data_IF_776426163622
#
_entry.id   IF_776426163622
#
_cell.length_a   1.000
_cell.length_b   1.000
_cell.length_c   1.000
_cell.angle_alpha   90.00
_cell.angle_beta   90.00
_cell.angle_gamma   90.00
#
_symmetry.space_group_name_H-M   'P 1'
#
loop_
_entity.id
_entity.type
_entity.pdbx_description
1 polymer ?
#
# COMPACT_ATOMS: atom_id res chain seq x y z
N UNK A 1 -7.06 1.50 41.47
CA UNK A 1 -5.94 1.87 41.67
C UNK A 1 -5.76 3.28 40.35
N UNK A 2 -5.26 4.43 41.38
CA UNK A 2 -5.35 5.65 40.97
C UNK A 2 -3.72 5.54 40.29
N UNK A 3 -2.44 4.85 40.14
CA UNK A 3 -1.39 4.50 40.19
C UNK A 3 -1.77 3.67 38.44
N UNK A 4 -2.44 2.93 38.35
CA UNK A 4 -2.86 2.07 36.86
C UNK A 4 -3.78 3.35 35.94
N UNK A 5 -4.27 4.10 36.69
CA UNK A 5 -5.08 5.27 35.81
C UNK A 5 -3.98 6.29 35.01
N UNK A 6 -2.72 6.51 36.24
CA UNK A 6 -2.21 7.38 35.88
C UNK A 6 -0.99 6.81 34.75
N UNK A 7 -0.70 5.72 35.33
CA UNK A 7 0.28 4.69 34.11
C UNK A 7 -0.47 4.65 32.38
N UNK A 8 -1.82 4.55 32.31
CA UNK A 8 -2.78 4.44 31.20
C UNK A 8 -2.63 5.59 30.59
N UNK A 9 -2.60 6.67 31.53
CA UNK A 9 -2.77 8.31 30.99
C UNK A 9 -1.56 8.82 30.04
N UNK A 10 -0.55 8.10 31.13
CA UNK A 10 1.18 8.76 30.83
C UNK A 10 1.30 7.86 29.38
N UNK A 11 0.69 6.43 29.26
CA UNK A 11 1.26 5.26 28.04
C UNK A 11 0.87 6.06 26.88
N UNK A 12 -0.41 6.33 27.16
CA UNK A 12 -1.37 7.02 25.91
C UNK A 12 -0.71 8.13 25.48
N UNK A 13 -0.30 9.15 26.34
CA UNK A 13 0.48 10.17 25.89
C UNK A 13 1.91 10.26 25.14
N UNK A 14 2.56 9.05 25.89
CA UNK A 14 4.08 8.74 25.11
C UNK A 14 3.29 8.15 23.66
N UNK A 15 2.75 6.98 23.72
CA UNK A 15 2.45 6.47 22.33
C UNK A 15 1.50 7.43 21.31
N UNK A 16 0.50 8.44 21.77
CA UNK A 16 -0.07 9.78 20.74
C UNK A 16 1.20 10.24 20.11
N UNK A 17 2.40 10.66 21.01
CA UNK A 17 3.28 11.76 20.49
C UNK A 17 3.98 11.20 19.61
N UNK A 18 4.54 9.66 19.89
CA UNK A 18 5.59 9.02 19.32
C UNK A 18 4.77 8.92 17.54
N UNK A 19 3.32 8.59 17.78
CA UNK A 19 2.57 8.55 16.71
C UNK A 19 2.74 9.93 15.62
N UNK A 20 2.19 10.81 15.83
CA UNK A 20 2.54 12.13 15.69
C UNK A 20 4.05 12.30 15.32
N UNK A 21 4.89 12.41 15.88
CA UNK A 21 6.38 12.42 15.21
C UNK A 21 6.58 11.71 14.04
N UNK A 22 6.00 10.06 14.16
CA UNK A 22 6.06 8.97 12.85
C UNK A 22 5.53 9.71 12.10
N UNK A 23 3.79 9.90 11.60
CA UNK A 23 3.65 10.72 10.99
C UNK A 23 4.21 11.79 10.18
N UNK A 24 4.44 12.80 11.17
CA UNK A 24 4.94 13.92 10.56
C UNK A 24 5.96 13.97 9.62
N UNK A 25 7.16 13.13 10.05
CA UNK A 25 8.17 12.77 9.37
C UNK A 25 8.08 11.92 8.40
N UNK A 26 7.28 11.18 8.56
CA UNK A 26 6.67 10.38 6.77
C UNK A 26 6.15 11.39 6.32
N UNK A 27 5.65 12.19 6.62
CA UNK A 27 5.02 13.14 5.54
C UNK A 27 5.97 14.20 4.92
N UNK A 28 6.83 14.60 5.42
CA UNK A 28 7.68 15.56 5.21
C UNK A 28 8.99 14.41 4.13
N UNK A 29 9.32 13.09 4.59
CA UNK A 29 9.61 12.29 3.64
C UNK A 29 9.22 12.14 2.51
N UNK A 30 7.31 11.79 2.19
CA UNK A 30 7.07 11.79 0.97
C UNK A 30 6.62 13.15 -0.17
N UNK A 31 6.89 14.45 0.73
CA UNK A 31 7.14 15.23 0.07
C UNK A 31 8.55 15.97 -0.47
N UNK A 32 9.26 15.59 0.52
CA UNK A 32 10.93 15.27 -0.19
C UNK A 32 11.18 14.76 -1.46
N UNK A 33 10.62 13.27 -1.78
CA UNK A 33 10.81 12.51 -2.42
C UNK A 33 9.95 12.85 -3.81
N UNK A 34 8.25 13.17 -3.55
CA UNK A 34 7.60 13.99 -4.95
C UNK A 34 8.38 15.09 -5.35
N UNK A 35 8.99 16.00 -4.39
CA UNK A 35 9.46 17.41 -5.18
C UNK A 35 10.66 17.07 -5.79
N UNK A 36 11.25 15.92 -5.35
CA UNK A 36 12.71 15.69 -6.01
C UNK A 36 12.34 15.25 -7.57
N UNK A 37 11.23 14.11 -7.04
CA UNK A 37 10.56 13.15 -8.79
C UNK A 37 10.20 14.59 -9.48
N UNK A 38 9.48 15.80 -9.50
CA UNK A 38 9.22 16.58 -9.78
C UNK A 38 10.36 17.99 -10.38
N UNK A 39 11.87 17.76 -9.66
CA UNK A 39 12.33 18.54 -10.17
C UNK A 39 12.85 17.55 -10.96
N UNK A 40 12.98 16.28 -11.09
CA UNK A 40 13.72 15.45 -12.06
C UNK A 40 12.70 15.41 -13.60
N UNK A 41 11.66 15.84 -13.32
CA UNK A 41 10.75 15.49 -14.88
C UNK A 41 10.95 16.89 -15.75
N UNK A 42 11.12 18.47 -14.53
CA UNK A 42 11.05 19.50 -14.98
C UNK A 42 12.54 19.70 -15.84
N UNK A 43 13.29 19.08 -15.19
CA UNK A 43 15.08 19.28 -16.17
C UNK A 43 14.93 18.03 -17.34
N UNK A 44 13.48 17.13 -17.72
CA UNK A 44 13.86 16.19 -18.52
C UNK A 44 12.75 16.46 -19.73
N UNK A 45 12.29 17.25 -18.95
CA UNK A 45 11.03 18.25 -20.46
C UNK A 45 11.77 19.34 -21.27
N UNK A 46 12.91 19.47 -20.69
CA UNK A 46 13.57 20.45 -21.24
C UNK A 46 14.71 19.60 -22.63
N UNK A 47 15.16 18.70 -22.65
CA UNK A 47 15.27 17.84 -23.64
C UNK A 47 15.15 16.41 -24.15
N UNK A 48 14.82 16.42 -25.33
CA UNK A 48 13.69 15.51 -26.11
C UNK A 48 14.55 14.38 -26.00
N UNK A 49 16.19 13.88 -25.56
CA UNK A 49 16.89 12.94 -25.52
C UNK A 49 16.71 12.22 -24.42
N UNK A 50 16.07 11.02 -24.64
CA UNK A 50 16.41 9.80 -23.25
C UNK A 50 17.66 9.42 -22.71
N UNK A 51 18.70 9.22 -23.72
CA UNK A 51 20.21 9.16 -23.61
C UNK A 51 20.71 10.77 -22.47
N UNK A 52 20.31 11.46 -22.70
CA UNK A 52 20.11 12.59 -21.56
C UNK A 52 19.82 12.85 -20.57
N UNK A 53 18.73 12.15 -20.48
CA UNK A 53 18.10 12.14 -19.04
C UNK A 53 18.76 11.25 -18.00
N UNK A 54 18.79 9.86 -18.66
CA UNK A 54 20.33 8.62 -17.96
C UNK A 54 21.14 9.33 -17.59
N UNK A 55 21.96 10.06 -18.28
CA UNK A 55 23.29 10.78 -18.15
C UNK A 55 23.18 12.10 -17.02
N UNK A 56 21.91 12.39 -16.48
CA UNK A 56 21.45 13.65 -15.91
C UNK A 56 21.03 12.77 -14.35
N UNK A 57 20.43 11.72 -14.37
CA UNK A 57 20.07 11.26 -12.93
C UNK A 57 21.55 10.55 -12.45
N UNK A 58 22.26 10.34 -13.59
CA UNK A 58 24.19 9.23 -12.95
C UNK A 58 24.31 10.73 -12.08
N UNK A 59 24.45 11.62 -13.04
CA UNK A 59 25.44 12.73 -12.40
C UNK A 59 24.67 13.48 -10.98
N UNK A 60 23.31 13.71 -10.80
CA UNK A 60 22.66 14.02 -10.15
C UNK A 60 22.71 13.12 -8.85
N UNK A 61 23.10 12.06 -8.94
CA UNK A 61 23.18 10.88 -8.09
C UNK A 61 24.43 10.87 -7.34
N UNK A 62 25.48 11.06 -8.55
CA UNK A 62 26.66 10.90 -7.49
C UNK A 62 27.04 12.19 -7.10
N UNK A 63 26.66 13.28 -7.06
CA UNK A 63 26.40 14.82 -6.38
C UNK A 63 25.52 14.17 -5.13
N UNK A 64 24.83 14.45 -5.00
CA UNK A 64 23.35 13.75 -3.97
C UNK A 64 23.90 12.77 -3.11
N UNK A 65 24.93 11.68 -4.00
CA UNK A 65 24.90 11.16 -2.58
C UNK A 65 26.28 11.17 -1.59
N UNK A 66 27.25 11.84 -2.82
CA UNK A 66 28.51 13.25 -1.74
C UNK A 66 28.20 13.60 -1.09
N UNK A 67 27.41 14.28 -1.23
CA UNK A 67 26.73 15.67 -0.15
C UNK A 67 26.01 15.04 1.24
N UNK A 68 24.90 13.78 0.58
CA UNK A 68 23.91 13.52 1.65
C UNK A 68 24.22 12.11 1.90
N UNK A 69 24.63 11.19 1.46
CA UNK A 69 24.81 9.72 1.39
C UNK A 69 23.83 8.80 0.29
N UNK A 70 23.98 7.91 0.70
CA UNK A 70 23.17 6.26 0.08
C UNK A 70 21.71 6.49 -0.80
N UNK A 71 21.08 7.30 0.26
CA UNK A 71 19.29 7.50 -0.25
C UNK A 71 19.21 8.10 -1.16
N UNK A 72 20.51 8.68 -2.13
CA UNK A 72 19.89 9.27 -3.39
C UNK A 72 20.79 8.82 -4.59
N UNK A 73 20.86 7.14 -4.92
CA UNK A 73 21.24 6.63 -5.64
C UNK A 73 20.61 6.59 -7.16
N UNK A 74 20.95 6.42 -8.18
CA UNK A 74 20.17 6.88 -9.28
C UNK A 74 18.76 5.85 -9.61
N UNK A 75 18.87 4.51 -8.47
CA UNK A 75 17.64 3.40 -9.22
C UNK A 75 16.49 4.12 -7.87
N UNK A 76 16.97 5.19 -6.47
CA UNK A 76 16.10 5.72 -5.87
C UNK A 76 15.51 7.03 -6.49
N UNK A 77 16.38 8.05 -7.01
CA UNK A 77 16.05 8.60 -8.34
C UNK A 77 14.97 8.61 -9.41
N UNK A 78 15.07 7.79 -9.71
CA UNK A 78 14.05 6.86 -11.34
C UNK A 78 13.07 6.70 -10.23
N UNK A 79 12.62 5.87 -8.74
CA UNK A 79 11.61 5.91 -8.02
C UNK A 79 11.05 6.52 -7.55
N UNK A 80 11.96 8.10 -7.21
CA UNK A 80 11.10 9.38 -6.64
C UNK A 80 10.69 10.34 -7.92
N UNK A 81 11.08 10.11 -9.46
CA UNK A 81 10.61 10.52 -10.51
C UNK A 81 9.47 9.76 -10.78
N UNK A 82 9.29 8.37 -11.05
CA UNK A 82 8.14 7.63 -11.45
C UNK A 82 7.23 7.56 -10.44
N UNK A 83 7.29 7.89 -9.32
CA UNK A 83 6.52 8.50 -8.06
C UNK A 83 5.49 9.66 -8.39
N UNK A 84 6.41 10.42 -8.87
CA UNK A 84 5.72 11.62 -9.45
C UNK A 84 4.79 12.12 -10.71
N UNK A 85 5.26 11.06 -11.38
CA UNK A 85 4.48 10.30 -12.70
C UNK A 85 3.33 9.78 -12.13
N UNK A 86 3.34 9.11 -11.32
CA UNK A 86 2.11 8.48 -11.05
C UNK A 86 0.97 9.02 -10.05
N UNK A 87 1.38 10.23 -9.60
CA UNK A 87 1.14 11.13 -8.34
C UNK A 87 1.35 12.72 -8.51
N UNK A 88 0.57 13.32 -10.15
CA UNK A 88 1.35 14.72 -10.48
C UNK A 88 0.77 15.75 -9.21
N UNK A 89 -0.29 15.70 -8.66
CA UNK A 89 -0.86 16.12 -7.55
C UNK A 89 -0.66 15.98 -6.33
N UNK A 90 -0.11 16.40 -5.66
CA UNK A 90 0.62 16.21 -4.33
C UNK A 90 -0.01 15.83 -3.08
N UNK A 91 -1.54 16.35 -3.23
CA UNK A 91 -2.91 16.27 -2.73
C UNK A 91 -3.08 14.94 -2.58
N UNK A 92 -2.64 13.71 -3.32
CA UNK A 92 -3.29 12.72 -4.03
C UNK A 92 -2.20 11.77 -3.15
N UNK A 93 -1.38 12.23 -2.80
CA UNK A 93 -0.26 11.25 -2.07
C UNK A 93 -0.86 11.11 -0.40
N UNK A 94 -1.46 9.93 -0.39
CA UNK A 94 -1.74 9.97 1.53
C UNK A 94 -0.92 9.78 2.26
N UNK A 95 -0.45 10.72 3.43
CA UNK A 95 0.29 10.56 4.67
C UNK A 95 0.32 9.23 5.40
N UNK A 96 -0.92 8.18 5.09
CA UNK A 96 -1.32 7.17 6.04
C UNK A 96 -0.25 5.94 5.19
N UNK A 97 -0.11 6.19 3.90
CA UNK A 97 1.51 5.12 3.77
C UNK A 97 2.57 5.69 3.54
N UNK A 98 3.15 4.60 4.29
CA UNK A 98 4.82 5.06 4.28
C UNK A 98 5.50 5.53 2.51
N UNK A 99 6.57 5.25 2.45
CA UNK A 99 7.49 5.45 1.26
C UNK A 99 8.05 3.92 0.80
N UNK A 100 7.83 3.05 1.99
CA UNK A 100 7.78 1.51 1.30
C UNK A 100 6.61 1.32 0.70
N UNK A 101 5.51 1.48 1.35
CA UNK A 101 3.98 1.34 0.48
C UNK A 101 4.10 1.88 -0.78
N UNK A 102 4.36 3.04 -0.97
CA UNK A 102 4.92 3.56 -2.23
C UNK A 102 5.60 2.86 -3.33
N UNK A 103 6.53 2.29 -2.48
CA UNK A 103 7.44 1.55 -3.38
C UNK A 103 7.28 0.53 -4.27
N UNK A 104 6.03 -0.28 -3.48
CA UNK A 104 5.32 -1.13 -4.00
C UNK A 104 4.19 -1.20 -4.82
N UNK A 105 3.72 0.55 -4.71
CA UNK A 105 2.15 1.14 -5.43
C UNK A 105 2.95 1.39 -6.54
N UNK A 106 4.06 1.86 -7.13
CA UNK A 106 4.98 2.48 -8.02
C UNK A 106 4.98 1.23 -9.04
N UNK A 107 4.97 -0.23 -8.80
CA UNK A 107 4.83 -1.10 -9.53
C UNK A 107 4.04 -1.53 -10.68
N UNK A 108 2.77 -1.12 -9.93
CA UNK A 108 1.72 -1.50 -10.67
C UNK A 108 1.20 -0.11 -11.28
N UNK A 109 1.14 -0.41 -12.77
CA UNK A 109 0.75 0.61 -14.47
C UNK A 109 -0.37 0.80 -14.30
N UNK A 110 -1.04 -0.18 -13.95
CA UNK A 110 -2.95 0.44 -14.15
C UNK A 110 -3.44 1.11 -13.19
N UNK A 111 -3.95 2.14 -13.67
CA UNK A 111 -3.86 3.38 -12.70
C UNK A 111 -5.42 2.84 -11.57
N UNK A 112 -6.12 2.10 -12.02
CA UNK A 112 -7.48 1.49 -11.30
C UNK A 112 -6.73 0.45 -10.89
N UNK A 113 -6.09 -0.27 -10.87
CA UNK A 113 -5.68 -1.42 -9.77
C UNK A 113 -4.33 -0.83 -8.90
N UNK A 114 -3.85 0.29 -9.27
CA UNK A 114 -2.68 1.05 -8.53
C UNK A 114 -3.92 1.55 -7.13
N UNK A 115 -4.79 2.41 -7.55
CA UNK A 115 -5.83 3.37 -6.82
C UNK A 115 -6.51 1.88 -5.91
N UNK A 116 -6.93 0.76 -6.26
CA UNK A 116 -7.34 -0.08 -5.29
C UNK A 116 -6.70 -0.49 -4.37
N UNK A 117 -5.69 -1.13 -5.01
CA UNK A 117 -4.29 -1.26 -3.53
C UNK A 117 -4.15 0.06 -2.53
N UNK A 118 -4.03 1.16 -2.92
CA UNK A 118 -3.95 2.30 -2.27
C UNK A 118 -5.41 1.99 -1.01
N UNK A 119 -6.38 2.08 -1.89
CA UNK A 119 -7.36 2.51 -0.83
C UNK A 119 -8.10 0.81 0.28
N UNK A 120 -7.27 -0.27 -0.48
CA UNK A 120 -7.25 -1.96 0.54
C UNK A 120 -6.16 -1.56 1.75
N UNK A 121 -5.08 -1.08 1.22
CA UNK A 121 -4.11 -0.92 1.86
C UNK A 121 -3.86 0.28 2.93
N UNK A 122 -5.09 1.18 2.86
CA UNK A 122 -5.29 2.37 4.23
C UNK A 122 -6.40 1.78 5.17
N UNK A 123 -7.32 1.06 4.09
CA UNK A 123 -8.84 0.62 5.07
C UNK A 123 -8.53 -0.35 5.81
N UNK A 124 -7.21 -1.93 5.18
CA UNK A 124 -7.25 -2.84 6.20
C UNK A 124 -6.02 -2.44 6.55
N UNK A 125 -5.03 -1.56 6.42
CA UNK A 125 -4.18 -1.23 7.51
C UNK A 125 -2.97 -2.05 7.63
N UNK A 126 -2.85 -2.49 5.89
CA UNK A 126 -1.65 -3.62 5.83
C UNK A 126 -0.25 -3.04 6.10
N UNK A 127 0.28 -3.99 5.96
CA UNK A 127 1.91 -3.47 6.27
C UNK A 127 2.53 -3.95 4.48
N UNK A 128 3.36 -3.42 4.31
CA UNK A 128 4.17 -3.41 2.93
C UNK A 128 4.39 -4.65 2.69
N UNK A 129 4.37 -5.85 3.55
CA UNK A 129 4.48 -7.51 3.00
C UNK A 129 3.05 -7.48 2.77
N UNK A 130 1.94 -7.31 3.59
CA UNK A 130 0.60 -7.81 2.94
C UNK A 130 0.66 -7.11 2.00
N UNK A 131 0.40 -6.15 1.70
CA UNK A 131 0.85 -5.52 0.38
C UNK A 131 1.20 -6.20 -1.08
N UNK A 132 2.35 -6.34 -0.68
CA UNK A 132 2.90 -7.22 -1.42
C UNK A 132 2.62 -8.56 -1.92
N UNK A 133 2.10 -9.20 -0.61
CA UNK A 133 1.33 -10.39 -0.93
C UNK A 133 0.19 -10.59 -1.62
N UNK A 134 -0.57 -9.47 -1.47
CA UNK A 134 -1.87 -9.62 -1.39
C UNK A 134 -2.16 -8.88 -3.25
N UNK A 135 -1.09 -7.83 -3.65
CA UNK A 135 -0.64 -7.71 -4.92
C UNK A 135 -0.12 -8.95 -6.18
N UNK A 136 0.41 -9.94 -5.28
CA UNK A 136 1.74 -11.22 -5.95
C UNK A 136 0.17 -12.24 -5.57
N UNK A 137 -0.59 -12.13 -5.36
CA UNK A 137 -1.77 -13.34 -5.25
C UNK A 137 -3.06 -12.60 -6.23
N UNK A 138 -2.43 -11.73 -7.00
CA UNK A 138 -3.70 -11.14 -7.72
C UNK A 138 -4.95 -10.78 -7.26
N UNK A 139 -4.90 -10.56 -6.06
CA UNK A 139 -5.84 -9.83 -5.33
C UNK A 139 -7.32 -9.19 -6.34
N UNK A 140 -7.10 -8.36 -6.69
CA UNK A 140 -7.44 -7.05 -7.90
C UNK A 140 -8.10 -8.16 -9.07
N UNK A 141 -7.56 -8.54 -9.78
CA UNK A 141 -7.52 -9.74 -10.67
C UNK A 141 -8.99 -10.58 -10.47
N UNK A 142 -8.79 -11.46 -9.35
CA UNK A 142 -9.84 -12.25 -8.54
C UNK A 142 -11.06 -11.52 -8.45
N UNK A 143 -10.91 -10.32 -7.64
CA UNK A 143 -12.21 -9.69 -7.25
C UNK A 143 -13.06 -8.93 -8.97
N UNK A 144 -12.22 -8.85 -9.34
CA UNK A 144 -12.89 -8.50 -11.04
C UNK A 144 -13.38 -9.41 -11.73
N UNK A 145 -12.89 -10.68 -11.94
CA UNK A 145 -13.59 -11.76 -12.68
C UNK A 145 -14.77 -11.63 -11.93
N UNK A 146 -14.93 -11.76 -10.70
CA UNK A 146 -16.04 -12.05 -10.05
C UNK A 146 -16.85 -11.09 -10.07
N UNK A 147 -16.49 -9.63 -10.57
CA UNK A 147 -17.71 -8.63 -10.10
C UNK A 147 -18.31 -7.69 -11.14
N UNK A 148 -19.47 -7.46 -11.19
CA UNK A 148 -19.59 -6.76 -12.88
C UNK A 148 -19.40 -5.41 -12.56
N UNK A 149 -19.13 -4.64 -14.02
CA UNK A 149 -17.99 -3.70 -14.57
C UNK A 149 -18.69 -2.35 -13.84
N UNK A 150 -19.76 -2.38 -12.91
CA UNK A 150 -19.84 -1.17 -12.06
C UNK A 150 -19.56 -1.17 -10.82
N UNK A 151 -18.82 -2.79 -10.46
CA UNK A 151 -18.45 -2.64 -9.22
C UNK A 151 -17.01 -2.56 -9.17
N UNK A 152 -16.00 -2.58 -10.34
CA UNK A 152 -14.81 -2.62 -10.48
C UNK A 152 -14.14 -1.03 -10.45
N UNK A 153 -15.13 -0.40 -10.62
CA UNK A 153 -15.00 1.08 -10.53
C UNK A 153 -14.99 1.47 -8.86
N UNK A 154 -16.15 0.68 -8.19
CA UNK A 154 -16.51 1.15 -6.85
C UNK A 154 -15.44 0.61 -6.00
N UNK A 155 -14.82 -0.69 -6.61
CA UNK A 155 -13.76 -1.26 -5.93
C UNK A 155 -12.47 -0.40 -5.62
N UNK A 156 -12.17 0.21 -7.06
CA UNK A 156 -11.01 0.74 -7.22
C UNK A 156 -11.15 2.16 -6.61
N UNK A 157 -12.41 2.70 -6.05
CA UNK A 157 -12.39 3.91 -5.51
C UNK A 157 -12.73 4.28 -4.04
N UNK A 158 -13.15 3.11 -3.45
CA UNK A 158 -13.64 2.48 -2.37
C UNK A 158 -12.80 1.53 -1.75
N UNK A 159 -12.16 0.73 -2.83
CA UNK A 159 -11.75 -0.99 -2.05
C UNK A 159 -12.93 -1.90 -1.89
N UNK A 160 -12.75 -2.73 -1.05
CA UNK A 160 -13.75 -3.97 -0.48
C UNK A 160 -14.51 -2.95 0.46
N UNK A 161 -15.80 -3.18 -0.19
CA UNK A 161 -17.08 -2.61 1.11
C UNK A 161 -17.56 -4.19 1.88
N UNK A 162 -16.97 -4.48 2.53
CA UNK A 162 -17.63 -5.30 3.53
C UNK A 162 -19.62 -5.10 3.72
N UNK A 163 -20.63 -5.23 2.80
CA UNK A 163 -21.43 -5.50 3.22
C UNK A 163 -22.11 -6.41 4.37
N UNK A 164 -22.26 -7.49 4.07
CA UNK A 164 -22.72 -8.30 4.94
C UNK A 164 -21.53 -9.34 5.76
N UNK A 165 -22.08 -10.51 6.62
CA UNK A 165 -21.47 -11.56 7.07
C UNK A 165 -20.76 -12.43 6.40
N UNK A 166 -21.24 -12.72 5.14
CA UNK A 166 -21.27 -13.67 4.09
C UNK A 166 -19.85 -13.13 3.06
N UNK A 167 -20.09 -11.68 3.27
CA UNK A 167 -18.83 -11.25 2.46
C UNK A 167 -17.14 -11.12 3.18
N UNK A 168 -17.91 -11.17 4.49
CA UNK A 168 -16.59 -11.17 5.49
C UNK A 168 -15.64 -12.68 5.37
N UNK A 169 -16.42 -13.52 4.94
CA UNK A 169 -16.10 -14.94 5.34
C UNK A 169 -15.36 -15.67 3.04
N UNK A 170 -16.02 -14.51 2.62
CA UNK A 170 -15.62 -14.71 1.37
C UNK A 170 -14.09 -13.94 1.15
N UNK A 171 -13.94 -12.93 1.98
CA UNK A 171 -12.39 -11.99 1.66
C UNK A 171 -11.22 -13.19 1.77
N UNK A 172 -10.57 -13.28 0.63
CA UNK A 172 -9.46 -13.65 0.28
C UNK A 172 -8.70 -13.75 1.13
N UNK A 173 -8.58 -13.11 2.65
CA UNK A 173 -7.86 -13.10 4.02
C UNK A 173 -8.06 -14.19 4.85
N UNK A 174 -9.37 -14.39 5.19
CA UNK A 174 -10.60 -15.23 5.70
C UNK A 174 -10.43 -16.44 4.78
N UNK A 175 -10.53 -16.86 3.78
CA UNK A 175 -10.21 -18.01 3.36
C UNK A 175 -8.41 -18.24 3.23
N UNK A 176 -8.11 -17.70 2.88
CA UNK A 176 -6.44 -17.77 3.08
C UNK A 176 -6.09 -18.04 4.11
N UNK A 177 -6.26 -17.58 5.29
CA UNK A 177 -6.13 -17.99 6.72
C UNK A 177 -6.77 -19.51 7.16
N UNK A 178 -7.75 -19.81 6.52
CA UNK A 178 -8.54 -20.72 6.80
C UNK A 178 -8.44 -22.13 6.28
N UNK A 179 -6.88 -21.70 4.78
CA UNK A 179 -6.41 -22.35 4.57
C UNK A 179 -7.72 -23.46 2.95
N UNK A 180 -8.67 -22.41 2.87
CA UNK A 180 -9.52 -22.81 1.83
C UNK A 180 -9.13 -22.21 0.40
N UNK A 181 -8.79 -23.45 -0.62
CA UNK A 181 -8.69 -23.32 -2.00
C UNK A 181 -9.26 -22.52 -2.80
N UNK A 182 -9.45 -20.84 -3.28
CA UNK A 182 -9.94 -20.19 -4.12
C UNK A 182 -10.86 -21.10 -5.23
N UNK A 183 -11.89 -20.94 -5.06
CA UNK A 183 -12.46 -21.71 -6.01
C UNK A 183 -14.17 -20.85 -6.21
N UNK A 184 -14.10 -20.68 -7.71
CA UNK A 184 -15.20 -19.72 -7.66
C UNK A 184 -16.77 -20.66 -7.87
N UNK A 185 -16.39 -21.98 -7.72
CA UNK A 185 -17.99 -22.60 -7.42
C UNK A 185 -18.47 -23.40 -6.30
N UNK A 186 -17.87 -22.30 -5.27
CA UNK A 186 -18.22 -23.34 -4.07
C UNK A 186 -19.52 -23.17 -3.83
N UNK A 187 -20.20 -24.43 -3.65
CA UNK A 187 -21.80 -24.26 -3.02
C UNK A 187 -21.79 -23.88 -1.56
N UNK A 188 -22.76 -22.81 -1.65
CA UNK A 188 -22.45 -22.56 0.22
C UNK A 188 -22.56 -23.78 1.45
N UNK A 189 -23.10 -24.36 1.24
CA UNK A 189 -22.96 -25.90 2.21
C UNK A 189 -21.44 -26.32 2.03
N UNK A 190 -20.62 -26.28 1.13
CA UNK A 190 -19.31 -26.34 1.11
C UNK A 190 -17.99 -25.87 1.89
N UNK A 191 -18.38 -24.67 1.96
CA UNK A 191 -18.24 -23.54 2.69
C UNK A 191 -18.08 -23.30 3.72
N UNK A 192 -19.47 -23.48 4.13
CA UNK A 192 -20.07 -23.75 6.05
C UNK A 192 -19.28 -24.76 6.49
N UNK A 193 -18.65 -25.87 5.53
CA UNK A 193 -18.67 -27.51 6.15
C UNK A 193 -17.25 -27.09 6.46
N UNK A 194 -16.47 -26.44 5.20
CA UNK A 194 -14.81 -26.19 5.73
C UNK A 194 -14.37 -24.69 6.91
N UNK A 195 -15.33 -24.22 6.97
CA UNK A 195 -15.60 -22.99 7.77
C UNK A 195 -15.10 -23.68 9.43
N UNK A 196 -16.32 -24.45 9.61
CA UNK A 196 -16.59 -25.54 10.86
C UNK A 196 -15.36 -26.28 10.80
N UNK A 197 -14.64 -27.00 10.24
CA UNK A 197 -13.21 -27.98 10.14
C UNK A 197 -12.55 -27.34 10.58
N UNK A 198 -12.34 -25.96 10.25
CA UNK A 198 -10.86 -25.05 10.16
C UNK A 198 -11.43 -24.54 11.54
N UNK A 199 -12.31 -23.75 11.49
CA UNK A 199 -12.54 -22.95 12.80
C UNK A 199 -12.35 -24.05 14.26
N UNK A 200 -12.92 -25.52 14.01
CA UNK A 200 -12.62 -26.33 15.20
C UNK A 200 -10.72 -26.59 15.30
N UNK A 201 -10.15 -26.65 14.40
CA UNK A 201 -8.66 -26.49 14.64
C UNK A 201 -8.19 -25.90 15.33
N UNK A 202 -8.55 -24.29 14.77
CA UNK A 202 -8.02 -23.12 15.13
C UNK A 202 -8.44 -22.99 16.43
N UNK A 203 -9.60 -23.22 17.38
CA UNK A 203 -10.18 -22.97 18.51
C UNK A 203 -9.23 -24.02 19.51
N UNK A 204 -8.48 -24.97 19.11
CA UNK A 204 -7.99 -26.56 19.87
C UNK A 204 -6.61 -25.89 19.76
N UNK A 205 -6.01 -24.72 18.77
CA UNK A 205 -4.64 -24.03 18.61
C UNK A 205 -4.81 -22.96 19.70
N UNK A 206 -5.96 -22.46 20.13
CA UNK A 206 -5.83 -21.52 21.53
C UNK A 206 -6.08 -21.76 22.86
#
# INVERSE_FOLDING_TARGET
>A
NEINSIFDSIKNLVINSRNKVYHTVNTEMLSLYWNIGKAIMEIQQGDERASYGDAVLEKLSEKLTNEFGKGFSKRNLERMRKFYIFFPIATTVSSQLSWSHYLEIIKIEEEQKRNFYIKETINSKWSVRELQRQRDSLLYERLILSADKNKILELSEKGQVLKTSIDLVKDPFVLEFLDIKENTDYLESDLEKNIIEHLKEFLLEL
#
